data_IF_543137398172
#
_entry.id   IF_543137398172
#
_cell.length_a   1.000
_cell.length_b   1.000
_cell.length_c   1.000
_cell.angle_alpha   90.00
_cell.angle_beta   90.00
_cell.angle_gamma   90.00
#
_symmetry.space_group_name_H-M   'P 1'
#
loop_
_entity.id
_entity.type
_entity.pdbx_description
1 polymer ?
#
# COMPACT_ATOMS: atom_id res chain seq x y z
N UNK A 1 -14.88 -18.81 -5.77
CA UNK A 1 -14.98 -18.30 -7.12
C UNK A 1 -13.98 -16.95 -6.29
N UNK A 2 -13.14 -16.28 -6.43
CA UNK A 2 -12.27 -14.79 -6.99
C UNK A 2 -12.97 -13.97 -7.45
N UNK A 3 -14.57 -13.14 -6.80
CA UNK A 3 -14.78 -12.00 -7.94
C UNK A 3 -14.03 -11.28 -7.47
N UNK A 4 -14.09 -10.38 -8.54
CA UNK A 4 -13.40 -8.61 -9.18
C UNK A 4 -13.92 -7.70 -8.07
N UNK A 5 -14.99 -7.91 -7.87
CA UNK A 5 -15.72 -7.40 -6.65
C UNK A 5 -15.63 -7.53 -5.51
N UNK A 6 -14.84 -8.54 -4.89
CA UNK A 6 -14.29 -8.43 -3.45
C UNK A 6 -12.95 -7.47 -3.24
N UNK A 7 -12.38 -7.14 -4.36
CA UNK A 7 -11.19 -6.32 -4.31
C UNK A 7 -11.88 -4.34 -4.44
N UNK A 8 -12.78 -4.27 -5.24
CA UNK A 8 -13.13 -2.87 -5.69
C UNK A 8 -14.31 -2.86 -4.63
N UNK A 9 -15.11 -4.05 -4.07
CA UNK A 9 -16.32 -3.31 -3.35
C UNK A 9 -16.18 -3.13 -1.93
N UNK A 10 -17.35 -2.69 -1.21
CA UNK A 10 -17.03 -2.29 -0.08
C UNK A 10 -16.11 -2.37 0.98
N UNK A 11 -16.04 -4.42 1.03
CA UNK A 11 -14.92 -4.48 1.83
C UNK A 11 -13.90 -4.89 1.30
N UNK A 12 -13.06 -4.90 -0.08
CA UNK A 12 -11.64 -4.36 -0.13
C UNK A 12 -11.95 -2.68 -0.33
N UNK A 13 -12.49 -2.06 -0.11
CA UNK A 13 -12.29 -0.28 0.07
C UNK A 13 -12.32 -0.33 1.29
N UNK A 14 -12.29 -0.97 2.65
CA UNK A 14 -12.47 -0.89 3.95
C UNK A 14 -11.03 -1.48 4.70
N UNK A 15 -10.42 -2.48 3.55
CA UNK A 15 -9.01 -3.07 3.92
C UNK A 15 -8.45 -2.10 3.24
N UNK A 16 -8.41 -1.49 2.10
CA UNK A 16 -7.34 -0.39 1.70
C UNK A 16 -7.46 0.92 2.48
N UNK A 17 -8.51 0.94 3.32
CA UNK A 17 -8.93 2.42 4.15
C UNK A 17 -7.58 1.72 5.79
N UNK A 18 -7.81 0.91 6.20
CA UNK A 18 -7.18 0.26 7.21
C UNK A 18 -5.97 0.15 6.77
N UNK A 19 -5.38 0.11 5.99
CA UNK A 19 -3.95 -0.27 5.47
C UNK A 19 -3.15 0.97 5.49
N UNK A 20 -3.74 1.99 4.46
CA UNK A 20 -3.52 3.73 4.67
C UNK A 20 -3.85 3.98 6.37
N UNK A 21 -4.54 4.01 7.13
CA UNK A 21 -4.25 4.16 8.22
C UNK A 21 -3.40 3.72 9.23
N UNK A 22 -3.46 2.68 9.24
CA UNK A 22 -2.29 1.92 9.35
C UNK A 22 -0.48 2.15 9.09
N UNK A 23 -0.42 3.15 7.51
CA UNK A 23 0.53 3.41 7.02
C UNK A 23 0.46 4.98 7.84
N UNK A 24 -0.20 5.37 7.70
CA UNK A 24 0.10 6.56 8.55
C UNK A 24 -0.04 6.84 10.18
N UNK A 25 -0.50 5.90 11.08
CA UNK A 25 -0.18 5.43 12.26
C UNK A 25 1.38 5.24 12.32
N UNK A 26 1.94 4.46 11.93
CA UNK A 26 3.29 4.36 11.56
C UNK A 26 4.19 5.16 11.27
N UNK A 27 3.52 5.79 10.42
CA UNK A 27 4.81 7.39 10.09
C UNK A 27 4.52 8.40 10.84
N UNK A 28 3.21 8.32 11.67
CA UNK A 28 3.35 9.68 12.81
C UNK A 28 4.17 9.26 13.93
N UNK A 29 4.43 7.56 14.54
CA UNK A 29 5.45 7.15 15.41
C UNK A 29 6.94 7.62 14.92
N UNK A 30 6.99 7.27 13.32
CA UNK A 30 8.44 7.37 13.05
C UNK A 30 8.97 9.01 13.60
N UNK A 31 7.69 9.99 12.68
CA UNK A 31 8.22 11.61 12.84
C UNK A 31 8.06 11.58 14.34
N UNK A 32 7.34 11.38 15.59
CA UNK A 32 7.44 11.66 16.25
C UNK A 32 9.26 10.74 17.72
N UNK A 33 9.40 9.60 16.85
CA UNK A 33 10.34 9.41 17.26
C UNK A 33 11.68 10.21 16.97
N UNK A 34 11.81 10.48 15.72
CA UNK A 34 12.71 11.28 14.67
C UNK A 34 12.67 13.33 15.74
N UNK A 35 11.10 13.57 16.06
CA UNK A 35 11.32 14.83 16.83
C UNK A 35 12.10 14.18 18.35
N UNK A 36 11.87 13.41 19.08
CA UNK A 36 12.45 12.77 20.09
C UNK A 36 14.46 12.76 19.85
N UNK A 37 14.29 12.11 19.21
CA UNK A 37 16.23 12.19 18.84
C UNK A 37 16.57 13.42 18.64
N UNK A 38 15.70 14.47 17.99
CA UNK A 38 16.58 15.66 17.46
C UNK A 38 15.85 16.52 18.75
N UNK A 39 16.04 16.11 19.80
CA UNK A 39 15.52 17.41 21.12
C UNK A 39 14.94 18.40 20.47
N UNK A 40 13.37 18.04 19.88
CA UNK A 40 12.66 19.14 19.19
C UNK A 40 11.66 19.76 20.33
N UNK A 41 11.04 21.03 20.36
CA UNK A 41 10.30 21.43 21.36
C UNK A 41 8.52 20.78 20.62
N UNK A 42 8.07 20.83 21.90
CA UNK A 42 6.80 20.00 21.61
C UNK A 42 6.44 20.50 20.32
N UNK A 43 6.04 21.83 19.97
CA UNK A 43 5.50 22.19 18.79
C UNK A 43 5.95 21.85 17.88
N UNK A 44 7.06 21.55 17.41
CA UNK A 44 8.24 20.68 16.33
C UNK A 44 7.62 19.30 16.21
N UNK A 45 7.31 18.46 17.57
CA UNK A 45 7.15 17.07 17.25
C UNK A 45 5.84 17.13 17.12
N UNK A 46 5.14 17.72 17.25
CA UNK A 46 3.93 17.07 16.54
C UNK A 46 3.77 17.72 14.94
N UNK A 47 4.72 18.96 14.28
CA UNK A 47 4.95 19.13 13.21
C UNK A 47 5.92 17.73 12.69
N UNK A 48 6.95 17.42 12.88
CA UNK A 48 6.93 15.92 12.26
C UNK A 48 6.32 14.58 12.60
N UNK A 49 5.19 14.30 13.55
CA UNK A 49 4.77 13.30 13.98
C UNK A 49 3.37 13.56 12.27
N UNK A 50 2.61 14.85 12.17
CA UNK A 50 1.83 15.23 10.66
C UNK A 50 3.01 14.83 9.41
N UNK A 51 3.72 15.46 9.45
CA UNK A 51 4.77 15.21 8.26
C UNK A 51 4.90 13.67 8.13
N UNK A 52 5.46 13.10 9.48
CA UNK A 52 5.43 11.45 9.35
C UNK A 52 3.96 10.89 8.62
N UNK A 53 3.02 10.98 9.43
CA UNK A 53 1.65 10.48 9.29
C UNK A 53 1.67 10.71 7.62
N UNK A 54 1.92 11.94 7.18
CA UNK A 54 1.60 11.87 5.53
C UNK A 54 2.16 11.50 4.78
N UNK A 55 3.71 11.28 5.25
CA UNK A 55 4.64 10.77 4.43
C UNK A 55 4.41 9.34 4.51
N UNK A 56 3.75 8.51 5.76
CA UNK A 56 4.17 7.04 5.63
C UNK A 56 2.12 6.59 4.84
N UNK A 57 1.23 7.67 4.97
CA UNK A 57 -0.24 7.20 4.29
C UNK A 57 0.44 7.08 2.82
N UNK A 58 0.78 7.85 2.02
CA UNK A 58 1.21 8.17 0.81
C UNK A 58 2.18 7.16 0.38
N UNK A 59 3.31 6.74 1.07
CA UNK A 59 4.18 5.68 1.04
C UNK A 59 3.61 4.09 0.83
N UNK A 60 2.06 3.93 1.61
CA UNK A 60 1.60 2.59 1.88
C UNK A 60 0.58 2.58 0.57
N UNK A 61 0.25 3.86 -0.22
CA UNK A 61 -0.96 4.11 -0.63
C UNK A 61 -0.17 3.83 -2.13
N UNK A 62 1.17 4.04 -2.54
CA UNK A 62 2.51 3.98 -3.47
C UNK A 62 2.25 1.99 -3.53
N UNK A 63 2.68 2.00 -2.58
CA UNK A 63 3.30 0.15 -2.87
C UNK A 63 2.21 -0.65 -2.91
N UNK A 64 0.76 -0.20 -2.37
CA UNK A 64 -0.28 -1.04 -2.83
C UNK A 64 -0.69 -0.98 -4.27
N UNK A 65 -0.71 -0.06 -4.75
CA UNK A 65 -0.81 0.58 -6.33
C UNK A 65 0.44 -0.50 -7.34
N UNK A 66 1.72 -0.50 -6.60
CA UNK A 66 2.82 -0.96 -7.28
C UNK A 66 2.45 -2.41 -7.50
N UNK A 67 2.04 -3.08 -5.86
CA UNK A 67 1.68 -4.66 -5.33
C UNK A 67 0.19 -4.77 -6.80
N UNK A 68 -0.74 -4.05 -6.77
CA UNK A 68 -1.57 -4.48 -7.79
C UNK A 68 -1.04 -4.38 -8.98
N UNK A 69 -0.15 -3.60 -9.68
CA UNK A 69 0.79 -3.37 -11.00
C UNK A 69 1.16 -4.85 -11.36
N UNK A 70 2.05 -5.44 -10.28
CA UNK A 70 2.91 -6.39 -10.54
C UNK A 70 1.81 -7.81 -10.59
N UNK A 71 0.82 -7.98 -9.48
CA UNK A 71 -0.10 -8.59 -9.69
C UNK A 71 -0.77 -8.78 -10.72
N UNK A 72 -1.04 -7.79 -11.76
CA UNK A 72 -1.59 -7.95 -13.42
C UNK A 72 -1.00 -8.32 -14.20
N UNK A 73 0.74 -8.00 -13.20
CA UNK A 73 1.79 -8.13 -14.97
C UNK A 73 2.05 -9.99 -14.74
N UNK A 74 1.88 -10.39 -13.50
CA UNK A 74 1.60 -11.82 -13.15
C UNK A 74 0.89 -12.36 -14.06
N UNK A 75 -0.43 -11.85 -13.97
CA UNK A 75 -2.09 -12.91 -14.56
C UNK A 75 -1.90 -12.44 -16.33
N UNK A 76 -1.13 -11.67 -16.67
CA UNK A 76 -1.16 -11.77 -18.18
C UNK A 76 0.26 -12.35 -18.46
N UNK A 77 1.09 -12.40 -17.87
CA UNK A 77 2.33 -13.55 -18.24
C UNK A 77 1.50 -14.99 -18.19
N UNK A 78 1.23 -15.34 -16.84
CA UNK A 78 0.41 -16.75 -16.76
C UNK A 78 -0.56 -17.11 -18.05
N UNK A 79 -1.56 -15.80 -18.40
CA UNK A 79 -2.29 -16.22 -19.46
C UNK A 79 -1.44 -16.18 -20.76
N UNK A 80 -0.81 -15.75 -20.84
CA UNK A 80 0.72 -15.75 -22.54
C UNK A 80 0.88 -17.35 -22.26
N UNK A 81 1.42 -17.96 -21.11
CA UNK A 81 2.05 -18.85 -21.21
C UNK A 81 1.37 -20.04 -21.30
N UNK A 82 0.02 -19.80 -20.36
CA UNK A 82 -1.04 -21.02 -20.63
C UNK A 82 -1.70 -20.81 -22.42
N UNK A 83 -1.76 -19.68 -22.58
CA UNK A 83 -2.03 -19.91 -24.44
C UNK A 83 -1.15 -20.48 -25.21
N UNK A 84 0.10 -20.32 -24.74
CA UNK A 84 1.74 -20.94 -25.53
C UNK A 84 1.27 -22.16 -25.59
N UNK A 85 1.06 -22.82 -24.34
CA UNK A 85 0.73 -24.06 -23.76
C UNK A 85 -0.46 -24.84 -24.76
N UNK A 86 -1.38 -24.21 -24.80
CA UNK A 86 -2.77 -24.78 -25.84
C UNK A 86 -2.11 -25.15 -27.01
N UNK A 87 -1.51 -23.79 -27.75
CA UNK A 87 -1.55 -23.71 -28.97
C UNK A 87 -0.35 -24.23 -29.53
N UNK A 88 0.56 -25.34 -28.38
CA UNK A 88 1.37 -26.50 -28.85
C UNK A 88 1.37 -27.19 -28.93
N UNK A 89 0.05 -27.81 -27.84
CA UNK A 89 -0.57 -28.96 -27.84
C UNK A 89 -1.72 -29.56 -28.60
N UNK A 90 -2.09 -28.61 -29.70
CA UNK A 90 -3.46 -28.58 -30.58
C UNK A 90 -2.96 -29.12 -32.08
#
# INVERSE_FOLDING_TARGET
MFDFYDFFGPHGMEGSRRVRVIGAIVGAAIGWLVALIGEASTLATVGYAIVGAVAGGAFCAIFAILTLVAAVILLVVVGIVVWEYFKVAG
#
